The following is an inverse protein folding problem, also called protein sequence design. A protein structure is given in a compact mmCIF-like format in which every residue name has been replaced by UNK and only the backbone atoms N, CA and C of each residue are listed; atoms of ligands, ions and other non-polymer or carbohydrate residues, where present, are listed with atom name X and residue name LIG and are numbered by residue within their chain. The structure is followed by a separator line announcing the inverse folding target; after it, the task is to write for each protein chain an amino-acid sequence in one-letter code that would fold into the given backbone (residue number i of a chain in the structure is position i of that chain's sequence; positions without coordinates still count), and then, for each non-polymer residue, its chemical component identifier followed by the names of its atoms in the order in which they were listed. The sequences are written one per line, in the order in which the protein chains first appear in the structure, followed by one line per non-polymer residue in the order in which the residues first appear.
data_IF_414356843758
#
_entry.id   IF_414356843758
#
_cell.length_a   1.000
_cell.length_b   1.000
_cell.length_c   1.000
_cell.angle_alpha   90.00
_cell.angle_beta   90.00
_cell.angle_gamma   90.00
#
_symmetry.space_group_name_H-M   'P 1'
#
loop_
_entity.id
_entity.type
_entity.pdbx_description
1 polymer ?
#
# COMPACT_ATOMS: atom_id res chain seq x y z
N UNK A 1 -3.52 -27.59 4.73
CA UNK A 1 -4.60 -25.83 4.48
C UNK A 1 -3.89 -24.98 4.46
N UNK A 2 -3.65 -24.13 2.93
CA UNK A 2 -2.35 -23.11 2.79
C UNK A 2 -3.78 -22.18 3.10
N UNK A 3 -3.10 -21.48 4.51
CA UNK A 3 -3.90 -20.23 4.89
C UNK A 3 -3.40 -19.20 4.12
N UNK A 4 -4.54 -18.37 2.94
CA UNK A 4 -4.07 -17.42 2.44
C UNK A 4 -3.25 -16.41 3.10
N UNK A 5 -1.70 -16.18 2.33
CA UNK A 5 -0.98 -15.74 3.25
C UNK A 5 -1.32 -13.81 2.91
N UNK A 6 -2.62 -13.25 3.01
CA UNK A 6 -3.33 -12.38 2.16
C UNK A 6 -2.33 -10.63 3.10
N UNK A 7 -0.75 -11.12 2.30
CA UNK A 7 0.03 -10.23 2.45
C UNK A 7 -0.32 -8.99 1.31
N UNK A 8 -1.16 -8.11 1.84
CA UNK A 8 -1.57 -7.28 0.78
C UNK A 8 -0.47 -6.31 0.37
N UNK A 9 0.08 -5.56 -0.87
CA UNK A 9 0.97 -4.96 -1.42
C UNK A 9 0.50 -3.38 -0.87
N UNK A 10 0.21 -2.50 -0.52
CA UNK A 10 0.26 -1.22 -0.53
C UNK A 10 1.24 -0.27 -1.16
N UNK A 11 0.52 0.30 -2.17
CA UNK A 11 1.81 1.71 -2.70
C UNK A 11 1.22 2.80 -2.33
N UNK A 12 1.90 2.97 -1.11
CA UNK A 12 1.21 4.88 -0.47
C UNK A 12 2.36 5.59 -1.37
N UNK A 13 1.11 6.69 -2.17
CA UNK A 13 1.21 7.85 -2.69
C UNK A 13 1.50 9.01 -1.48
N UNK A 14 2.36 10.13 -1.47
CA UNK A 14 2.37 11.26 -0.16
C UNK A 14 1.84 12.90 -1.29
N UNK A 15 0.90 12.52 -1.63
CA UNK A 15 0.74 13.97 -2.61
C UNK A 15 0.98 15.36 -1.91
N UNK A 16 0.55 16.21 -1.92
CA UNK A 16 0.60 17.59 -1.52
C UNK A 16 -0.62 17.77 -0.54
N UNK A 17 -1.90 17.52 -0.78
CA UNK A 17 -3.23 17.66 0.16
C UNK A 17 -3.54 16.61 0.43
N UNK A 18 -3.40 15.53 0.12
CA UNK A 18 -4.06 14.13 0.77
C UNK A 18 -2.81 12.88 0.20
N UNK A 19 -2.69 11.60 0.82
CA UNK A 19 -2.68 10.90 0.77
C UNK A 19 -3.25 9.47 -0.15
N UNK A 20 -2.32 8.85 -1.14
CA UNK A 20 -3.10 8.26 -1.68
C UNK A 20 -2.89 6.40 -1.75
N UNK A 21 -3.97 5.67 -1.94
CA UNK A 21 -2.94 4.17 -1.51
C UNK A 21 -3.49 3.43 -2.43
N UNK A 22 -3.14 2.24 -3.09
CA UNK A 22 -3.40 1.54 -4.12
C UNK A 22 -2.95 0.11 -3.73
N UNK A 23 -3.72 -0.87 -4.13
CA UNK A 23 -3.49 -2.00 -3.79
C UNK A 23 -2.76 -3.02 -5.13
N UNK A 24 -1.61 -3.43 -4.97
CA UNK A 24 -1.01 -4.21 -5.97
C UNK A 24 -1.49 -5.88 -5.64
N UNK A 25 -1.10 -6.74 -6.54
CA UNK A 25 -1.20 -8.57 -6.37
C UNK A 25 0.18 -8.73 -5.69
N UNK A 26 1.09 -7.70 -5.96
CA UNK A 26 2.90 -8.35 -5.17
C UNK A 26 4.24 -7.01 -5.46
N UNK A 27 4.76 -7.12 -4.37
CA UNK A 27 6.32 -6.51 -4.16
C UNK A 27 6.85 -6.74 -6.30
N UNK A 28 7.09 -8.18 -6.28
CA UNK A 28 7.60 -8.25 -7.55
C UNK A 28 6.80 -7.69 -8.99
N UNK A 29 5.62 -7.96 -8.67
CA UNK A 29 4.42 -7.11 -9.80
C UNK A 29 5.05 -6.13 -10.28
N UNK A 30 5.06 -5.53 -9.22
CA UNK A 30 5.15 -3.82 -9.11
C UNK A 30 6.82 -3.64 -9.54
N UNK A 31 7.75 -4.22 -9.26
CA UNK A 31 9.06 -4.25 -9.69
C UNK A 31 9.38 -4.70 -10.94
N UNK A 32 8.71 -5.64 -11.64
CA UNK A 32 8.94 -6.26 -13.07
C UNK A 32 8.03 -5.21 -13.62
N UNK A 33 7.16 -4.46 -13.18
CA UNK A 33 6.38 -3.34 -14.14
C UNK A 33 7.12 -2.56 -13.98
N UNK A 34 8.41 -2.11 -13.12
CA UNK A 34 8.88 -1.09 -13.26
C UNK A 34 9.99 -0.96 -14.35
N UNK A 35 10.47 -2.42 -14.05
CA UNK A 35 11.72 -3.00 -14.94
C UNK A 35 11.15 -2.58 -16.52
N UNK A 36 9.73 -3.53 -16.71
CA UNK A 36 9.34 -3.78 -18.40
C UNK A 36 8.17 -3.04 -18.18
N UNK A 37 7.77 -1.68 -19.03
CA UNK A 37 6.53 -1.26 -18.99
C UNK A 37 5.37 -1.77 -19.87
N UNK A 38 5.92 -3.10 -20.64
CA UNK A 38 5.45 -3.78 -21.47
C UNK A 38 4.12 -4.64 -20.61
N UNK A 39 3.88 -4.66 -19.57
CA UNK A 39 3.14 -5.50 -18.23
C UNK A 39 2.10 -4.98 -18.30
N UNK A 40 0.96 -5.17 -18.51
CA UNK A 40 -0.51 -4.43 -18.51
C UNK A 40 -0.52 -4.31 -16.76
N UNK A 41 -1.05 -2.95 -16.34
CA UNK A 41 -1.43 -2.48 -14.52
C UNK A 41 -2.32 -3.21 -14.29
N UNK A 42 -3.52 -4.23 -15.01
CA UNK A 42 -4.14 -4.98 -14.47
C UNK A 42 -3.63 -6.27 -13.97
N UNK A 43 -2.80 -6.30 -13.99
CA UNK A 43 -2.40 -7.69 -14.09
C UNK A 43 -1.53 -7.59 -12.57
N UNK A 44 -1.00 -6.15 -12.49
CA UNK A 44 0.24 -5.83 -11.33
C UNK A 44 -0.77 -5.06 -9.98
N UNK A 45 -2.08 -4.74 -10.60
CA UNK A 45 -3.04 -3.59 -9.48
C UNK A 45 -4.00 -5.05 -8.91
N UNK A 46 -4.24 -4.74 -7.86
CA UNK A 46 -5.90 -5.36 -7.50
C UNK A 46 -6.69 -4.74 -7.80
N UNK A 47 -7.44 -4.19 -8.45
CA UNK A 47 -8.08 -3.37 -8.91
C UNK A 47 -7.61 -2.11 -9.43
N UNK A 48 -8.42 -1.02 -9.72
CA UNK A 48 -8.03 0.29 -10.20
C UNK A 48 -9.07 1.39 -9.10
N UNK A 49 -8.99 0.75 -8.21
CA UNK A 49 -9.51 1.82 -7.04
C UNK A 49 -8.85 2.67 -6.31
N UNK A 50 -8.76 3.48 -6.25
CA UNK A 50 -7.73 4.44 -5.69
C UNK A 50 -8.59 4.75 -4.30
N UNK A 51 -7.86 4.85 -2.88
CA UNK A 51 -8.04 4.74 -1.77
C UNK A 51 -7.16 5.89 -1.21
N UNK A 52 -7.91 6.56 -0.33
CA UNK A 52 -7.63 8.25 0.22
C UNK A 52 -7.27 7.97 1.76
N UNK A 53 -6.50 8.35 2.46
CA UNK A 53 -6.11 8.10 3.93
C UNK A 53 -6.21 9.37 4.44
N UNK A 54 -6.69 10.40 4.06
CA UNK A 54 -6.62 11.49 4.66
C UNK A 54 -5.73 12.26 5.82
N UNK A 55 -4.22 11.73 5.55
CA UNK A 55 -3.39 11.63 6.46
C UNK A 55 -3.36 11.11 7.86
N UNK A 56 -4.22 10.09 8.00
CA UNK A 56 -4.31 8.97 8.84
C UNK A 56 -3.37 7.98 8.92
N UNK A 57 -2.42 7.83 8.03
CA UNK A 57 -1.67 6.83 7.72
C UNK A 57 -1.71 5.29 7.31
N UNK A 58 -0.66 4.74 7.06
CA UNK A 58 -0.88 3.32 6.31
C UNK A 58 -2.16 2.48 7.11
N UNK A 59 -2.58 2.25 8.56
CA UNK A 59 -3.45 1.85 9.26
C UNK A 59 -4.94 2.44 9.56
N UNK A 60 -5.22 3.89 8.62
CA UNK A 60 -6.33 4.74 8.98
C UNK A 60 -7.58 4.19 7.96
N UNK A 61 -8.54 4.90 8.39
CA UNK A 61 -9.89 4.43 7.52
C UNK A 61 -9.09 5.02 5.87
N UNK A 62 -9.51 3.74 5.20
CA UNK A 62 -9.01 3.71 3.91
C UNK A 62 -10.79 4.60 3.26
N UNK A 63 -10.58 5.56 2.49
CA UNK A 63 -12.45 5.87 1.66
C UNK A 63 -11.94 6.13 0.03
N UNK A 64 -12.65 6.23 -0.61
CA UNK A 64 -12.64 6.09 -1.79
C UNK A 64 -12.18 7.61 -2.65
N UNK A 65 -10.75 7.61 -3.59
CA UNK A 65 -10.46 8.81 -4.05
C UNK A 65 -11.95 9.02 -4.94
N UNK A 66 -12.24 10.80 -4.38
CA UNK A 66 -13.54 11.34 -5.35
C UNK A 66 -12.74 11.93 -6.61
N UNK A 67 -13.60 11.91 -8.22
CA UNK A 67 -12.56 12.02 -9.43
C UNK A 67 -11.90 14.05 -8.97
N UNK A 68 -12.85 14.58 -8.24
CA UNK A 68 -12.30 16.32 -7.94
C UNK A 68 -10.43 16.06 -7.32
N UNK A 69 -10.89 14.77 -6.29
CA UNK A 69 -9.18 15.02 -5.48
C UNK A 69 -8.24 14.66 -6.30
N UNK A 70 -8.69 13.41 -7.08
CA UNK A 70 -7.92 12.78 -8.29
C UNK A 70 -7.18 13.96 -9.21
N UNK A 71 -7.74 14.82 -10.22
CA UNK A 71 -8.11 15.80 -10.77
C UNK A 71 -6.62 17.13 -10.23
N UNK A 72 -7.11 16.79 -8.64
CA UNK A 72 -6.91 18.25 -8.16
C UNK A 72 -5.06 17.80 -8.06
N UNK A 73 -4.88 16.61 -7.39
CA UNK A 73 -3.87 16.44 -7.51
C UNK A 73 -2.58 15.84 -8.19
N UNK A 74 -3.17 15.20 -9.17
CA UNK A 74 -2.73 14.27 -10.35
C UNK A 74 -2.93 15.02 -11.62
N UNK A 75 -4.06 15.67 -11.72
CA UNK A 75 -4.56 16.63 -12.75
C UNK A 75 -5.08 15.65 -13.85
N UNK A 76 -5.36 14.97 -13.87
CA UNK A 76 -6.57 13.50 -14.30
C UNK A 76 -7.42 12.49 -13.43
N UNK A 77 -8.49 12.33 -13.91
CA UNK A 77 -10.07 11.42 -13.00
C UNK A 77 -9.40 10.03 -13.94
N UNK A 78 -8.51 9.78 -14.62
CA UNK A 78 -8.31 8.93 -14.98
C UNK A 78 -7.48 7.26 -14.12
N UNK A 79 -8.32 6.77 -13.62
CA UNK A 79 -7.76 5.52 -12.91
C UNK A 79 -6.33 5.24 -13.00
N UNK A 80 -5.96 4.76 -14.55
CA UNK A 80 -5.18 4.01 -15.08
C UNK A 80 -3.66 5.12 -14.95
N UNK A 81 -4.04 6.52 -15.51
CA UNK A 81 -2.60 7.62 -15.00
C UNK A 81 -2.70 7.89 -13.84
N UNK A 82 -4.01 7.95 -13.09
CA UNK A 82 -3.25 8.01 -11.74
C UNK A 82 -2.36 7.18 -10.76
N UNK A 83 -2.87 6.04 -10.99
CA UNK A 83 -2.45 4.47 -10.95
C UNK A 83 -1.19 4.50 -11.35
N UNK A 84 -0.64 4.83 -12.46
CA UNK A 84 0.69 4.37 -13.01
C UNK A 84 1.26 5.52 -12.30
N UNK A 85 0.91 7.15 -12.17
CA UNK A 85 2.11 7.35 -11.10
C UNK A 85 2.00 7.61 -9.63
N UNK A 86 0.76 6.59 -8.58
CA UNK A 86 1.26 6.45 -7.68
C UNK A 86 2.11 5.06 -7.71
N UNK A 87 2.44 3.99 -8.95
CA UNK A 87 3.66 3.30 -9.16
C UNK A 87 4.55 3.84 -8.96
N UNK A 88 4.41 4.03 -10.05
CA UNK A 88 6.18 5.22 -10.54
C UNK A 88 6.92 6.14 -8.75
N UNK A 89 5.83 7.13 -8.61
CA UNK A 89 6.27 7.79 -7.43
C UNK A 89 6.21 7.60 -6.22
N UNK A 90 5.19 6.65 -5.80
CA UNK A 90 5.30 6.23 -4.91
C UNK A 90 5.90 5.28 -4.08
N UNK A 91 5.38 4.36 -3.00
CA UNK A 91 6.40 4.02 -1.93
C UNK A 91 6.05 2.64 -1.62
N UNK A 92 6.66 1.62 -2.36
CA UNK A 92 5.86 -0.16 -1.85
C UNK A 92 5.99 -0.32 -1.02
N UNK A 93 4.52 -0.74 -0.01
CA UNK A 93 4.47 -1.10 1.78
C UNK A 93 3.99 -2.37 1.74
N UNK A 94 4.76 -3.34 1.87
CA UNK A 94 4.27 -4.48 2.65
C UNK A 94 3.54 -4.31 3.86
N UNK A 95 2.51 -4.51 4.35
CA UNK A 95 1.85 -4.42 5.16
C UNK A 95 1.00 -6.40 5.45
N UNK A 96 2.18 -6.63 6.32
CA UNK A 96 1.50 -8.12 6.54
C UNK A 96 0.50 -7.33 7.51
N UNK A 97 -0.25 -7.77 7.48
CA UNK A 97 -1.51 -7.71 8.53
C UNK A 97 -1.35 -9.13 9.40
N UNK A 98 -0.35 -8.13 10.25
CA UNK A 98 0.18 -8.79 11.98
C UNK A 98 -0.90 -7.98 12.41
N UNK A 99 -2.02 -9.16 12.38
CA UNK A 99 -2.61 -9.50 13.66
C UNK A 99 -2.06 -9.60 15.16
N UNK A 100 -1.80 -8.78 15.79
CA UNK A 100 -1.02 -7.70 16.50
C UNK A 100 0.06 -9.54 16.97
N UNK A 101 1.24 -9.12 16.96
CA UNK A 101 2.10 -10.20 17.45
C UNK A 101 2.20 -9.27 18.72
N UNK A 102 1.40 -9.45 19.86
CA UNK A 102 1.40 -9.18 21.17
C UNK A 102 2.69 -9.78 21.78
N UNK A 103 3.11 -9.70 22.42
CA UNK A 103 3.96 -9.63 23.43
C UNK A 103 5.45 -10.37 22.67
N UNK A 104 6.14 -9.85 22.17
CA UNK A 104 7.55 -9.65 23.07
C UNK A 104 7.54 -9.24 24.64
N UNK A 105 7.60 -9.46 25.36
CA UNK A 105 8.08 -9.39 26.94
C UNK A 105 9.31 -10.87 27.31
N UNK A 106 10.06 -10.03 26.59
CA UNK A 106 11.55 -10.45 26.90
C UNK A 106 12.04 -10.05 28.25
N UNK A 107 11.41 -10.59 29.53
CA UNK A 107 11.69 -10.56 30.31
C UNK A 107 13.01 -11.88 30.73
N UNK A 108 13.96 -11.52 30.32
CA UNK A 108 15.94 -11.63 30.84
C UNK A 108 15.96 -11.09 32.34
N UNK A 109 15.48 -11.66 33.06
CA UNK A 109 15.74 -11.19 34.46
C UNK A 109 17.07 -11.88 35.00
N UNK A 110 17.76 -12.08 35.33
CA UNK A 110 18.80 -12.64 36.23
C UNK A 110 18.70 -12.91 37.80
N UNK A 111 18.11 -13.99 38.05
CA UNK A 111 17.79 -14.11 39.48
C UNK A 111 18.80 -15.37 40.28
N UNK A 112 19.95 -13.88 40.31
CA UNK A 112 21.36 -14.75 41.24
C UNK A 112 20.70 -14.81 42.38
N UNK A 113 20.76 -15.75 43.39
CA UNK A 113 21.01 -16.11 44.61
C UNK A 113 20.39 -15.54 45.97
N UNK A 114 19.73 -16.69 46.87
CA UNK A 114 19.91 -16.77 47.93
C UNK A 114 19.78 -18.12 48.72
#
# INVERSE_FOLDING_TARGET
MPRGNDTQTKVHYKGAQDDFVIFAESIQAVRDWKKDKSIPLAQVVNGWKVFVTHKQGTQGILDGASNSMLENEFGTHKEEDVVQQILEKGTVQETESSERQGDRNIVNGPMVAH
#
